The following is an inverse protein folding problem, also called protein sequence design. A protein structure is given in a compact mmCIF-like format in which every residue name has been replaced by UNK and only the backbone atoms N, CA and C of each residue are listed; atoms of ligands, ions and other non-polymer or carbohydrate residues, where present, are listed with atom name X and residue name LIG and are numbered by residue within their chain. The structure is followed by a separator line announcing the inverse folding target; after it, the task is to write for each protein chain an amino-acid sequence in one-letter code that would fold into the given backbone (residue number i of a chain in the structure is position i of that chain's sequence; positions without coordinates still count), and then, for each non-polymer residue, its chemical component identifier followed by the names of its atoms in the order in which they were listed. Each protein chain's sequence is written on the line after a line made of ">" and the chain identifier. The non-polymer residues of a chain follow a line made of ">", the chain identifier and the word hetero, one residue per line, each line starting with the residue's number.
data_IF_848131496762
#
_entry.id   IF_848131496762
#
_cell.length_a   1.000
_cell.length_b   1.000
_cell.length_c   1.000
_cell.angle_alpha   90.00
_cell.angle_beta   90.00
_cell.angle_gamma   90.00
#
_symmetry.space_group_name_H-M   'P 1'
#
loop_
_entity.id
_entity.type
_entity.pdbx_description
1 polymer ?
#
# COMPACT_ATOMS: atom_id res chain seq x y z
N UNK A 1 41.42 19.85 -2.13
CA UNK A 1 41.59 19.01 -2.81
C UNK A 1 40.63 17.53 -2.48
N UNK A 2 41.27 17.40 -1.05
CA UNK A 2 40.45 16.43 -0.38
C UNK A 2 39.26 17.05 0.50
N UNK A 3 38.85 17.67 0.84
CA UNK A 3 37.64 17.89 1.24
C UNK A 3 36.43 18.29 0.32
N UNK A 4 36.34 18.55 -0.75
CA UNK A 4 35.87 19.02 -2.25
C UNK A 4 35.16 17.29 -2.81
N UNK A 5 36.26 16.34 -2.43
CA UNK A 5 35.53 14.61 -2.91
C UNK A 5 34.78 14.73 -1.47
N UNK A 6 35.48 14.23 -0.43
CA UNK A 6 34.02 14.10 0.30
C UNK A 6 32.20 15.17 0.77
N UNK A 7 32.49 15.99 0.12
CA UNK A 7 31.06 16.73 0.00
C UNK A 7 30.35 16.22 -0.92
N UNK A 8 31.18 16.21 -2.10
CA UNK A 8 30.68 15.20 -3.22
C UNK A 8 30.07 13.34 -2.92
N UNK A 9 30.59 12.69 -1.67
CA UNK A 9 30.44 12.02 -1.61
C UNK A 9 28.93 11.95 -0.58
N UNK A 10 29.10 13.12 0.12
CA UNK A 10 27.98 13.30 0.80
C UNK A 10 26.45 13.81 0.42
N UNK A 11 26.96 14.37 -1.06
CA UNK A 11 25.83 14.69 -1.88
C UNK A 11 24.69 13.53 -2.54
N UNK A 12 25.54 12.97 -2.86
CA UNK A 12 25.30 11.09 -3.36
C UNK A 12 24.73 10.67 -2.61
N UNK A 13 25.04 10.97 -1.13
CA UNK A 13 24.66 9.81 -0.16
C UNK A 13 22.91 10.27 0.16
N UNK A 14 22.68 11.42 -0.17
CA UNK A 14 21.47 12.34 0.18
C UNK A 14 21.01 12.08 -0.98
N UNK A 15 20.59 11.53 -1.91
CA UNK A 15 19.89 10.50 -3.21
C UNK A 15 18.89 9.42 -2.74
N UNK A 16 18.30 9.79 -1.91
CA UNK A 16 17.27 8.99 -2.02
C UNK A 16 16.31 8.95 -2.73
N UNK A 17 15.97 7.98 -3.43
CA UNK A 17 15.00 7.52 -4.19
C UNK A 17 13.81 7.62 -3.40
N UNK A 18 12.87 9.17 -3.84
CA UNK A 18 11.45 9.06 -3.79
C UNK A 18 10.65 8.27 -4.11
N UNK A 19 10.30 6.90 -3.57
CA UNK A 19 9.46 5.88 -4.18
C UNK A 19 7.91 6.50 -4.02
N UNK A 20 7.09 6.95 -5.02
CA UNK A 20 5.66 7.09 -5.11
C UNK A 20 4.64 6.27 -3.93
N UNK A 21 4.07 6.22 -3.21
CA UNK A 21 3.36 5.44 -2.28
C UNK A 21 2.16 4.84 -3.35
N UNK A 22 2.06 3.18 -2.83
CA UNK A 22 0.97 2.76 -3.81
C UNK A 22 -0.42 3.11 -4.02
N UNK A 23 -0.96 3.92 -4.43
CA UNK A 23 -2.50 4.53 -4.48
C UNK A 23 -3.30 4.11 -3.59
N UNK A 24 -3.33 2.53 -3.93
CA UNK A 24 -4.47 1.73 -3.62
C UNK A 24 -4.21 0.97 -1.94
N UNK A 25 -5.33 0.69 -1.29
CA UNK A 25 -5.15 -0.09 -0.45
C UNK A 25 -5.16 -1.59 -0.39
N UNK A 26 -4.03 -2.00 0.19
CA UNK A 26 -3.88 -3.38 -0.12
C UNK A 26 -4.04 -4.29 1.72
N UNK A 27 -5.23 -5.45 1.63
CA UNK A 27 -5.42 -5.63 2.73
C UNK A 27 -5.38 -7.64 2.55
N UNK A 28 -4.23 -8.32 3.06
CA UNK A 28 -3.88 -9.50 2.73
C UNK A 28 -4.76 -10.73 3.39
N UNK A 29 -4.88 -11.50 3.07
CA UNK A 29 -5.34 -12.41 4.04
C UNK A 29 -4.80 -12.98 5.13
N UNK A 30 -5.26 -12.83 6.30
CA UNK A 30 -5.06 -13.80 7.56
C UNK A 30 -4.08 -14.60 7.19
N UNK A 31 -2.57 -14.69 8.22
CA UNK A 31 -1.49 -15.92 8.03
C UNK A 31 -2.48 -17.78 7.90
N UNK A 32 -1.79 -18.17 6.60
CA UNK A 32 -2.38 -19.61 7.09
C UNK A 32 -3.70 -19.52 6.59
N UNK A 33 -4.70 -18.94 6.21
CA UNK A 33 -6.11 -18.85 6.18
C UNK A 33 -5.98 -18.22 4.44
N UNK A 34 -5.40 -17.89 3.56
CA UNK A 34 -5.16 -17.43 2.21
C UNK A 34 -6.14 -18.60 1.83
N UNK A 35 -7.55 -18.10 1.04
CA UNK A 35 -8.70 -18.95 0.35
C UNK A 35 -8.47 -19.16 -1.50
N UNK A 36 -7.44 -18.39 -1.78
CA UNK A 36 -6.42 -18.41 -3.43
C UNK A 36 -7.41 -17.48 -4.48
N UNK A 37 -8.41 -16.49 -3.75
CA UNK A 37 -9.14 -15.77 -4.89
C UNK A 37 -8.57 -14.34 -4.37
N UNK A 38 -8.68 -13.28 -5.66
CA UNK A 38 -8.59 -12.03 -5.47
C UNK A 38 -9.76 -11.28 -5.36
N UNK A 39 -9.97 -9.65 -4.53
CA UNK A 39 -11.46 -8.99 -5.24
C UNK A 39 -10.30 -8.01 -4.79
N UNK A 40 -10.89 -6.86 -6.17
CA UNK A 40 -10.70 -5.32 -5.76
C UNK A 40 -12.16 -5.10 -5.91
N UNK A 41 -12.06 -4.17 -4.70
CA UNK A 41 -13.33 -3.00 -4.17
C UNK A 41 -13.30 -1.86 -5.48
N UNK A 42 -13.83 -1.33 -6.33
CA UNK A 42 -13.93 -0.05 -6.83
C UNK A 42 -14.90 0.93 -6.20
N UNK A 43 -13.99 2.06 -5.03
CA UNK A 43 -14.43 2.89 -4.16
C UNK A 43 -14.65 4.21 -5.13
N UNK A 44 -15.64 4.94 -4.80
CA UNK A 44 -15.69 6.69 -5.03
C UNK A 44 -16.59 7.34 -4.07
N UNK A 45 -16.24 8.57 -4.54
CA UNK A 45 -16.52 9.68 -2.96
C UNK A 45 -17.91 10.37 -3.36
N UNK A 46 -18.83 10.19 -4.22
CA UNK A 46 -20.16 10.78 -4.60
C UNK A 46 -21.30 10.90 -3.64
N UNK A 47 -21.55 9.89 -3.11
CA UNK A 47 -22.37 9.88 -2.08
C UNK A 47 -22.47 8.76 -0.61
N UNK A 48 -22.39 8.09 -1.03
CA UNK A 48 -21.46 6.94 -0.15
C UNK A 48 -20.72 6.38 1.14
N UNK A 49 -19.75 7.39 0.65
CA UNK A 49 -18.11 7.30 1.23
C UNK A 49 -17.96 5.80 1.38
N UNK A 50 -17.92 5.61 0.22
CA UNK A 50 -17.33 4.29 -0.12
C UNK A 50 -16.09 3.78 -0.05
N UNK A 51 -15.20 5.22 0.07
CA UNK A 51 -14.44 5.33 0.35
C UNK A 51 -13.26 4.95 1.95
N UNK A 52 -14.71 4.78 3.15
CA UNK A 52 -14.80 4.41 3.93
C UNK A 52 -15.23 3.04 4.00
N UNK A 53 -16.08 3.05 3.54
CA UNK A 53 -16.88 1.47 4.25
C UNK A 53 -16.46 0.11 2.95
N UNK A 54 -15.46 0.59 1.72
CA UNK A 54 -14.96 -0.52 1.16
C UNK A 54 -13.29 -0.88 1.49
N UNK A 55 -12.92 -0.07 2.29
CA UNK A 55 -11.60 -0.61 3.03
C UNK A 55 -11.99 -1.44 4.12
N UNK A 56 -13.16 -1.36 5.34
CA UNK A 56 -13.88 -2.06 6.22
C UNK A 56 -14.07 -3.09 5.55
N UNK A 57 -14.64 -2.99 4.89
CA UNK A 57 -15.30 -4.59 4.41
C UNK A 57 -14.13 -5.76 4.15
N UNK A 58 -13.11 -4.94 3.05
CA UNK A 58 -11.76 -5.94 2.45
C UNK A 58 -11.41 -6.04 3.80
N UNK A 59 -10.95 -5.22 4.77
CA UNK A 59 -10.62 -5.88 6.22
C UNK A 59 -11.20 -7.18 6.64
N UNK A 60 -12.43 -7.18 6.65
CA UNK A 60 -13.48 -8.32 6.60
C UNK A 60 -13.54 -9.48 6.11
N UNK A 61 -13.50 -9.33 4.87
CA UNK A 61 -13.16 -10.33 3.48
C UNK A 61 -11.65 -11.09 3.68
N UNK A 62 -10.62 -10.01 3.87
CA UNK A 62 -9.39 -10.53 4.38
C UNK A 62 -8.98 -11.72 5.09
N UNK A 63 -9.52 -10.76 6.35
CA UNK A 63 -9.12 -11.67 8.15
C UNK A 63 -9.73 -12.50 8.52
N UNK A 64 -11.39 -12.23 7.95
CA UNK A 64 -12.20 -13.99 8.21
C UNK A 64 -12.29 -14.63 7.13
N UNK A 65 -12.42 -14.21 5.92
CA UNK A 65 -12.33 -14.93 4.79
C UNK A 65 -11.19 -15.46 3.95
N UNK A 66 -10.47 -14.45 4.37
CA UNK A 66 -8.91 -15.19 3.23
C UNK A 66 -8.81 -14.92 2.15
N UNK A 67 -9.69 -13.82 1.53
CA UNK A 67 -9.39 -13.34 0.24
C UNK A 67 -8.14 -11.96 0.42
N UNK A 68 -7.36 -12.39 -0.81
CA UNK A 68 -6.39 -11.09 -0.93
C UNK A 68 -7.29 -9.61 -1.09
N UNK A 69 -7.49 -8.79 -0.76
CA UNK A 69 -8.10 -7.58 -1.28
C UNK A 69 -7.79 -6.54 -1.65
N UNK A 70 -8.01 -5.33 -2.43
CA UNK A 70 -7.72 -4.08 -2.97
C UNK A 70 -8.82 -3.59 -3.32
N UNK A 71 -8.43 -2.13 -2.51
CA UNK A 71 -9.70 -1.13 -2.54
C UNK A 71 -8.60 -0.05 -3.11
#
# INVERSE_FOLDING_TARGET
>A
MKATATSLLLFAALSLSVSAADPWLHFPPKSGQANGKKIVLVSGDEEYRTEESCPMLAKILSQTHGFDCTV
#
